data_IF_712754722683
#
_entry.id   IF_712754722683
#
_cell.length_a   1.000
_cell.length_b   1.000
_cell.length_c   1.000
_cell.angle_alpha   90.00
_cell.angle_beta   90.00
_cell.angle_gamma   90.00
#
_symmetry.space_group_name_H-M   'P 1'
#
loop_
_entity.id
_entity.type
_entity.pdbx_description
1 polymer ?
#
# COMPACT_ATOMS: atom_id res chain seq x y z
N UNK A 1 -9.17 19.15 -55.54
CA UNK A 1 -8.99 19.76 -54.43
C UNK A 1 -8.48 18.34 -52.98
N UNK A 2 -8.41 17.36 -53.72
CA UNK A 2 -8.19 16.16 -53.03
C UNK A 2 -6.38 15.69 -52.82
N UNK A 3 -5.51 16.68 -53.73
CA UNK A 3 -4.13 16.81 -53.70
C UNK A 3 -3.20 17.46 -52.44
N UNK A 4 -3.62 17.65 -51.67
CA UNK A 4 -3.30 18.55 -50.77
C UNK A 4 -3.24 17.45 -48.91
N UNK A 5 -3.86 16.88 -48.76
CA UNK A 5 -3.84 16.24 -47.54
C UNK A 5 -2.92 14.78 -47.66
N UNK A 6 -2.78 14.40 -48.33
CA UNK A 6 -1.71 13.08 -49.20
C UNK A 6 -0.26 13.63 -48.83
N UNK A 7 0.31 14.95 -49.42
CA UNK A 7 1.28 15.47 -49.24
C UNK A 7 1.52 15.84 -47.67
N UNK A 8 1.13 16.56 -47.39
CA UNK A 8 0.99 16.82 -45.99
C UNK A 8 1.49 15.71 -44.47
N UNK A 9 0.62 14.56 -45.02
CA UNK A 9 0.87 13.51 -44.23
C UNK A 9 2.49 12.61 -44.85
N UNK A 10 2.34 13.07 -45.33
CA UNK A 10 4.01 12.28 -46.46
C UNK A 10 4.58 13.13 -45.84
N UNK A 11 4.67 14.43 -45.59
CA UNK A 11 5.51 15.50 -45.39
C UNK A 11 6.29 15.66 -43.82
N UNK A 12 5.49 15.14 -43.21
CA UNK A 12 5.07 14.91 -42.06
C UNK A 12 6.12 13.60 -41.60
N UNK A 13 5.49 12.70 -41.92
CA UNK A 13 6.12 11.78 -42.17
C UNK A 13 7.88 11.26 -42.24
N UNK A 14 7.92 11.98 -43.61
CA UNK A 14 9.49 12.09 -43.61
C UNK A 14 9.92 13.12 -43.00
N UNK A 15 9.36 14.16 -42.18
CA UNK A 15 10.17 14.92 -41.19
C UNK A 15 10.09 14.00 -40.23
N UNK A 16 9.98 13.35 -39.31
CA UNK A 16 9.70 12.51 -38.28
C UNK A 16 10.88 11.34 -38.64
N UNK A 17 10.62 10.39 -39.91
CA UNK A 17 11.97 9.40 -40.47
C UNK A 17 12.92 10.11 -40.47
N UNK A 18 13.59 11.35 -41.05
CA UNK A 18 14.64 12.26 -40.84
C UNK A 18 14.95 12.12 -39.50
N UNK A 19 13.63 12.94 -38.40
CA UNK A 19 14.41 13.17 -37.49
C UNK A 19 14.88 11.62 -36.51
N UNK A 20 14.60 10.81 -36.60
CA UNK A 20 14.98 9.57 -36.03
C UNK A 20 16.03 8.60 -36.43
N UNK A 21 16.23 9.01 -37.97
CA UNK A 21 17.77 8.80 -38.58
C UNK A 21 19.15 9.47 -38.70
N UNK A 22 18.69 10.45 -37.82
CA UNK A 22 19.75 11.41 -37.39
C UNK A 22 20.54 10.90 -35.87
N UNK A 23 21.19 10.24 -36.06
CA UNK A 23 21.82 9.32 -34.44
C UNK A 23 23.21 10.43 -34.13
N UNK A 24 24.02 10.63 -34.74
CA UNK A 24 25.19 11.64 -35.05
C UNK A 24 25.45 12.66 -34.55
N UNK A 25 26.04 12.97 -33.67
CA UNK A 25 25.97 14.60 -32.38
C UNK A 25 25.61 14.31 -31.44
N UNK A 26 26.04 14.86 -30.38
CA UNK A 26 26.27 15.31 -28.75
C UNK A 26 24.57 15.19 -28.34
N UNK A 27 24.05 14.62 -27.11
CA UNK A 27 22.81 14.67 -26.52
C UNK A 27 23.28 16.12 -26.12
N UNK A 28 21.67 16.81 -25.24
CA UNK A 28 22.28 17.65 -24.53
C UNK A 28 23.18 17.20 -23.18
N UNK A 29 24.11 17.82 -22.44
CA UNK A 29 24.59 17.12 -21.21
C UNK A 29 23.61 17.67 -19.86
N UNK A 30 23.42 16.37 -18.95
CA UNK A 30 22.36 16.44 -17.99
C UNK A 30 23.27 17.74 -16.87
N UNK A 31 22.30 18.17 -15.93
CA UNK A 31 22.80 19.26 -14.83
C UNK A 31 23.52 18.43 -14.39
N UNK A 32 24.78 19.18 -13.87
CA UNK A 32 25.64 17.98 -13.06
C UNK A 32 25.41 17.89 -11.40
N UNK A 33 24.66 19.07 -11.08
CA UNK A 33 24.69 18.86 -9.71
C UNK A 33 23.15 17.92 -9.10
N UNK A 34 22.13 17.90 -9.77
CA UNK A 34 21.22 16.89 -10.53
C UNK A 34 22.05 15.51 -9.99
N UNK A 35 22.59 15.35 -11.29
CA UNK A 35 23.23 14.38 -11.76
C UNK A 35 23.84 13.54 -10.19
N UNK A 36 25.20 14.43 -10.18
CA UNK A 36 25.59 13.75 -8.76
C UNK A 36 24.77 13.64 -7.54
N UNK A 37 23.48 14.59 -7.20
CA UNK A 37 22.60 14.20 -6.54
C UNK A 37 21.85 13.06 -6.46
N UNK A 38 21.60 12.32 -8.03
CA UNK A 38 20.58 11.34 -8.23
C UNK A 38 21.78 9.94 -8.38
N UNK A 39 23.14 10.20 -8.30
CA UNK A 39 24.28 9.36 -8.42
C UNK A 39 24.16 8.94 -6.73
N UNK A 40 24.59 9.92 -5.82
CA UNK A 40 24.66 9.56 -4.81
C UNK A 40 23.60 8.79 -3.79
N UNK A 41 22.12 8.87 -4.53
CA UNK A 41 20.91 8.29 -3.96
C UNK A 41 20.70 6.80 -4.40
N UNK A 42 21.68 6.38 -5.29
CA UNK A 42 21.77 5.14 -6.32
C UNK A 42 22.44 4.41 -5.95
N UNK A 43 23.96 5.65 -4.87
CA UNK A 43 25.37 4.86 -4.49
C UNK A 43 24.80 4.72 -3.16
N UNK A 44 24.29 5.55 -2.47
CA UNK A 44 24.00 5.21 -1.21
C UNK A 44 23.36 3.69 -0.48
N UNK A 45 22.64 3.53 -1.73
CA UNK A 45 21.87 1.97 -1.70
C UNK A 45 22.77 0.55 -2.17
N UNK A 46 23.42 1.16 -2.84
CA UNK A 46 24.49 0.28 -3.80
C UNK A 46 25.23 -1.12 -3.07
N UNK A 47 25.24 -1.28 -2.19
CA UNK A 47 25.91 -2.01 -0.97
C UNK A 47 24.44 -2.64 -0.08
N UNK A 48 23.45 -2.12 -0.51
CA UNK A 48 22.08 -3.03 0.48
C UNK A 48 21.32 -4.08 -0.21
N UNK A 49 21.15 -5.07 0.56
CA UNK A 49 20.41 -6.00 -0.13
C UNK A 49 19.31 -6.01 -0.89
N UNK A 50 18.72 -5.55 -0.60
CA UNK A 50 17.49 -4.50 -1.19
C UNK A 50 17.41 -2.29 -0.76
N UNK A 51 16.69 -1.84 -1.81
CA UNK A 51 16.65 -0.95 -2.04
C UNK A 51 15.35 0.11 -2.12
N UNK A 52 15.13 1.63 -1.38
CA UNK A 52 14.08 1.92 -1.95
C UNK A 52 14.44 3.14 -2.31
N UNK A 53 14.52 4.07 -3.69
CA UNK A 53 15.61 5.28 -4.50
C UNK A 53 14.25 6.06 -4.80
N UNK A 54 14.19 6.99 -4.51
CA UNK A 54 13.19 8.26 -4.83
C UNK A 54 14.13 9.27 -5.80
N UNK A 55 13.82 9.32 -6.73
CA UNK A 55 13.99 10.16 -8.08
C UNK A 55 13.15 11.30 -8.33
N UNK A 56 13.61 12.35 -8.00
CA UNK A 56 12.55 13.64 -8.45
C UNK A 56 12.72 13.29 -10.08
N UNK A 57 11.37 14.09 -11.20
CA UNK A 57 11.44 14.17 -12.09
C UNK A 57 12.83 15.05 -12.75
N UNK A 58 13.81 16.37 -12.17
CA UNK A 58 15.05 16.55 -12.42
C UNK A 58 16.18 15.73 -12.61
N UNK A 59 15.88 14.63 -11.13
CA UNK A 59 17.43 13.54 -11.20
C UNK A 59 16.74 12.73 -12.26
N UNK A 60 15.94 11.66 -12.47
CA UNK A 60 15.90 10.84 -13.58
C UNK A 60 15.87 11.44 -14.75
N UNK A 61 15.28 12.66 -15.10
CA UNK A 61 15.47 13.18 -16.49
C UNK A 61 17.26 13.44 -16.40
N UNK A 62 17.87 13.83 -14.92
CA UNK A 62 19.70 13.84 -15.44
C UNK A 62 20.22 12.84 -15.50
N UNK A 63 19.83 12.03 -14.90
CA UNK A 63 20.07 10.41 -15.53
C UNK A 63 20.18 9.64 -16.92
N UNK A 64 18.54 10.05 -17.65
CA UNK A 64 18.32 9.69 -18.62
C UNK A 64 19.25 10.69 -19.49
N UNK A 65 19.77 11.86 -19.53
CA UNK A 65 20.42 12.48 -20.58
C UNK A 65 22.35 12.20 -20.23
N UNK A 66 22.39 11.79 -19.09
CA UNK A 66 23.92 11.13 -18.89
C UNK A 66 23.71 9.61 -19.70
N UNK A 67 22.71 8.94 -19.72
CA UNK A 67 22.85 7.69 -20.84
C UNK A 67 22.46 7.92 -21.98
N UNK A 68 21.92 9.05 -22.32
CA UNK A 68 21.61 9.43 -23.94
C UNK A 68 23.36 9.90 -24.75
N UNK A 69 24.22 10.53 -23.44
CA UNK A 69 25.77 10.26 -23.97
C UNK A 69 26.20 9.37 -24.55
N UNK A 70 26.15 8.41 -24.15
CA UNK A 70 26.72 7.03 -24.33
C UNK A 70 26.31 6.15 -25.48
N UNK A 71 25.19 6.66 -26.11
CA UNK A 71 24.55 5.78 -27.13
C UNK A 71 24.48 6.37 -28.02
N UNK A 72 24.50 5.74 -29.54
CA UNK A 72 23.49 6.45 -30.91
C UNK A 72 22.66 6.46 -30.63
N UNK A 73 21.90 7.49 -29.99
CA UNK A 73 20.38 8.22 -29.93
C UNK A 73 20.09 9.05 -31.00
N UNK A 74 19.03 9.29 -31.88
CA UNK A 74 18.55 10.46 -32.42
C UNK A 74 17.82 11.85 -31.37
N UNK A 75 17.87 10.92 -30.10
CA UNK A 75 16.95 12.35 -29.24
C UNK A 75 18.02 12.92 -28.45
N UNK A 76 18.14 14.20 -28.69
CA UNK A 76 18.59 15.56 -27.52
C UNK A 76 18.75 15.77 -26.76
N UNK A 77 17.15 15.33 -26.34
CA UNK A 77 16.90 15.82 -24.74
C UNK A 77 15.41 15.12 -24.73
N UNK A 78 15.24 14.77 -23.10
CA UNK A 78 14.48 15.01 -22.56
C UNK A 78 13.79 14.97 -21.74
N UNK A 79 12.55 15.50 -21.47
CA UNK A 79 12.09 15.99 -20.30
C UNK A 79 11.01 14.76 -19.44
N UNK A 80 10.62 14.59 -18.76
CA UNK A 80 9.65 13.63 -18.18
C UNK A 80 8.54 14.44 -17.01
N UNK A 81 6.95 14.53 -17.14
CA UNK A 81 6.46 14.89 -15.91
C UNK A 81 5.53 13.30 -15.40
N UNK A 82 5.69 13.44 -14.29
CA UNK A 82 5.08 12.20 -13.23
C UNK A 82 4.14 13.06 -12.34
N UNK A 83 3.33 12.52 -13.37
CA UNK A 83 1.31 12.82 -11.86
C UNK A 83 1.43 11.32 -10.98
N UNK A 84 1.37 11.92 -9.35
CA UNK A 84 0.45 10.38 -9.01
C UNK A 84 -0.81 10.66 -9.07
N UNK A 85 -0.94 8.85 -8.38
CA UNK A 85 -2.51 8.48 -8.29
C UNK A 85 -3.12 10.05 -7.37
N UNK A 86 -4.84 10.19 -8.17
CA UNK A 86 -5.67 10.57 -7.77
C UNK A 86 -6.71 9.87 -7.51
N UNK A 87 -7.90 10.40 -7.03
CA UNK A 87 -8.98 9.56 -6.49
C UNK A 87 -9.91 9.80 -7.94
N UNK A 88 -9.25 10.54 -9.05
CA UNK A 88 -10.23 10.75 -10.39
C UNK A 88 -9.74 10.18 -11.56
N UNK A 89 -8.44 9.78 -11.22
CA UNK A 89 -6.91 9.46 -12.16
C UNK A 89 -6.07 8.40 -11.65
N UNK A 90 -5.63 7.63 -12.47
CA UNK A 90 -4.14 6.52 -11.95
C UNK A 90 -3.25 7.42 -12.24
N UNK A 91 -2.18 7.28 -11.66
CA UNK A 91 -0.88 7.44 -11.90
C UNK A 91 -0.39 7.62 -13.08
N UNK A 92 0.51 8.38 -13.85
CA UNK A 92 0.87 8.81 -14.97
C UNK A 92 2.27 9.29 -15.31
N UNK A 93 2.98 8.61 -15.97
CA UNK A 93 4.09 9.23 -16.79
C UNK A 93 4.16 10.19 -18.12
N UNK A 94 4.60 11.45 -18.61
CA UNK A 94 4.39 11.37 -19.71
C UNK A 94 5.64 12.16 -20.08
N UNK A 95 6.65 12.41 -21.39
CA UNK A 95 7.56 12.36 -21.98
C UNK A 95 6.96 13.62 -23.43
N UNK A 96 8.40 14.07 -23.30
CA UNK A 96 8.83 14.88 -24.28
C UNK A 96 10.32 14.56 -24.69
N UNK A 97 10.38 14.57 -25.98
CA UNK A 97 11.44 13.89 -26.21
C UNK A 97 11.91 15.69 -27.48
N UNK A 98 13.13 16.09 -27.78
CA UNK A 98 13.58 16.88 -28.77
C UNK A 98 14.77 16.04 -29.54
N UNK A 99 14.62 15.60 -30.65
CA UNK A 99 15.50 15.22 -31.92
C UNK A 99 16.91 16.04 -32.21
N UNK A 100 17.81 15.52 -32.05
CA UNK A 100 19.22 16.16 -32.89
C UNK A 100 19.39 16.69 -34.63
N UNK A 101 17.97 16.10 -35.25
CA UNK A 101 17.90 17.19 -36.64
C UNK A 101 17.63 18.49 -36.74
N UNK A 102 16.74 18.73 -35.44
CA UNK A 102 16.20 20.07 -34.82
C UNK A 102 14.37 20.00 -34.79
N UNK A 103 13.78 20.89 -35.29
CA UNK A 103 12.52 21.12 -34.84
C UNK A 103 11.21 20.35 -35.20
N UNK A 104 10.96 18.72 -35.08
CA UNK A 104 10.79 18.00 -34.30
C UNK A 104 10.55 17.22 -33.02
N UNK A 105 9.47 17.31 -32.05
CA UNK A 105 9.70 17.21 -31.15
C UNK A 105 8.08 16.04 -30.82
N UNK A 106 8.52 14.77 -30.14
CA UNK A 106 7.77 13.91 -29.47
C UNK A 106 7.31 14.04 -28.15
N UNK A 107 5.86 13.96 -28.17
CA UNK A 107 5.39 14.04 -26.85
C UNK A 107 4.34 12.39 -26.78
N UNK A 108 4.61 11.65 -25.76
CA UNK A 108 3.97 10.48 -25.16
C UNK A 108 3.58 10.40 -24.23
N UNK A 109 2.68 9.66 -23.78
CA UNK A 109 2.54 8.96 -22.30
C UNK A 109 3.08 7.20 -21.93
N UNK A 110 3.71 7.39 -21.13
CA UNK A 110 4.54 5.79 -20.59
C UNK A 110 3.55 5.44 -19.88
N UNK A 111 3.60 3.81 -19.79
CA UNK A 111 2.86 3.12 -18.85
C UNK A 111 4.10 2.00 -18.49
N UNK A 112 4.19 1.41 -17.48
CA UNK A 112 5.67 0.37 -17.34
C UNK A 112 4.84 -0.76 -16.71
N UNK A 113 5.88 -1.98 -16.70
CA UNK A 113 5.41 -3.17 -16.31
C UNK A 113 6.64 -3.60 -16.13
N UNK A 114 6.35 -4.51 -14.97
CA UNK A 114 7.70 -5.33 -14.14
C UNK A 114 7.56 -6.52 -15.08
N UNK A 115 8.90 -6.83 -15.30
CA UNK A 115 9.28 -8.07 -16.23
C UNK A 115 10.74 -8.48 -15.65
N UNK A 116 10.51 -9.87 -15.09
CA UNK A 116 12.05 -10.20 -14.98
C UNK A 116 12.92 -9.83 -13.75
N UNK A 117 12.07 -8.90 -12.63
CA UNK A 117 13.01 -8.46 -12.35
C UNK A 117 13.31 -6.79 -12.37
N UNK A 118 12.58 -6.39 -13.53
CA UNK A 118 12.88 -5.10 -14.53
C UNK A 118 12.24 -4.62 -14.66
N UNK A 119 12.18 -3.21 -15.23
CA UNK A 119 11.29 -1.99 -15.90
C UNK A 119 11.32 -2.41 -17.08
N UNK A 120 9.79 -2.75 -17.94
CA UNK A 120 9.90 -2.40 -19.19
C UNK A 120 9.01 -1.19 -19.29
N UNK A 121 9.40 0.13 -19.76
CA UNK A 121 8.54 1.02 -20.41
C UNK A 121 7.78 0.62 -21.31
N UNK A 122 6.49 1.02 -21.59
CA UNK A 122 6.16 0.75 -22.75
C UNK A 122 4.93 2.04 -23.17
N UNK A 123 5.62 3.04 -24.71
CA UNK A 123 4.64 4.05 -24.87
C UNK A 123 3.31 3.85 -25.07
N UNK A 124 2.43 4.71 -24.58
CA UNK A 124 1.12 4.17 -25.06
C UNK A 124 0.24 5.14 -26.11
N UNK A 125 0.66 6.08 -26.20
CA UNK A 125 0.56 7.05 -27.20
C UNK A 125 1.88 8.42 -27.77
N UNK A 126 2.38 8.56 -28.39
CA UNK A 126 2.87 8.85 -29.36
C UNK A 126 2.61 10.20 -30.20
N UNK A 127 2.67 11.46 -29.90
CA UNK A 127 2.66 12.64 -31.14
C UNK A 127 3.85 13.12 -31.50
N UNK A 128 4.02 14.02 -32.50
CA UNK A 128 4.95 14.42 -33.61
C UNK A 128 4.50 15.67 -34.25
N UNK A 129 4.67 16.99 -33.23
CA UNK A 129 3.57 18.19 -33.55
C UNK A 129 2.04 18.05 -33.09
N UNK A 130 1.31 18.13 -34.29
CA UNK A 130 -0.06 17.73 -34.53
C UNK A 130 -0.68 16.46 -34.79
N UNK A 131 0.26 15.21 -35.13
CA UNK A 131 -0.19 14.30 -35.87
C UNK A 131 0.13 13.06 -35.11
N UNK A 132 -0.78 12.10 -34.82
CA UNK A 132 -0.26 11.16 -34.08
C UNK A 132 0.08 10.15 -35.10
N UNK A 133 1.57 9.27 -34.67
CA UNK A 133 2.38 8.60 -34.95
C UNK A 133 2.23 7.69 -35.92
N UNK A 134 2.33 7.15 -37.08
CA UNK A 134 1.58 5.91 -38.03
C UNK A 134 2.38 4.94 -37.18
N UNK A 135 1.69 3.83 -36.87
CA UNK A 135 2.25 2.33 -36.41
C UNK A 135 3.81 1.85 -36.48
N UNK A 136 3.90 2.13 -37.63
CA UNK A 136 5.50 1.50 -38.65
C UNK A 136 6.58 2.35 -37.80
N UNK A 137 6.11 4.12 -37.20
CA UNK A 137 7.28 4.80 -36.86
C UNK A 137 7.00 4.72 -35.55
N UNK A 138 6.20 4.45 -34.99
CA UNK A 138 5.94 3.81 -33.57
C UNK A 138 7.01 2.79 -32.94
N UNK A 139 7.26 1.81 -33.87
CA UNK A 139 7.67 0.95 -33.69
C UNK A 139 9.63 1.31 -33.60
N UNK A 140 10.01 2.21 -34.82
CA UNK A 140 11.26 2.65 -34.71
C UNK A 140 11.43 3.63 -33.64
N UNK A 141 10.46 4.04 -32.59
CA UNK A 141 10.63 4.81 -31.67
C UNK A 141 10.70 4.16 -30.29
N UNK A 142 9.79 2.84 -30.09
CA UNK A 142 9.91 2.30 -29.25
C UNK A 142 10.94 1.63 -29.44
N UNK A 143 11.85 0.82 -30.21
CA UNK A 143 13.16 0.07 -31.08
C UNK A 143 14.23 1.33 -29.89
N UNK A 144 14.08 2.57 -30.31
CA UNK A 144 14.92 3.86 -29.32
C UNK A 144 15.00 4.08 -28.45
N UNK A 145 13.49 3.99 -27.61
CA UNK A 145 13.05 4.44 -26.35
C UNK A 145 14.07 3.03 -25.21
N UNK A 146 13.72 1.98 -26.11
CA UNK A 146 14.18 0.42 -24.88
C UNK A 146 15.80 0.81 -25.57
N UNK A 147 16.60 1.25 -26.50
CA UNK A 147 17.84 1.23 -26.45
C UNK A 147 19.05 2.47 -26.09
N UNK A 148 17.87 3.52 -25.62
CA UNK A 148 18.37 4.38 -24.67
C UNK A 148 17.84 4.39 -23.37
N UNK A 149 16.97 3.45 -22.76
CA UNK A 149 16.44 2.77 -21.54
C UNK A 149 17.22 1.04 -21.01
N UNK A 150 18.45 1.32 -21.45
CA UNK A 150 18.63 -0.62 -20.72
C UNK A 150 19.33 -0.14 -19.28
N UNK A 151 18.34 0.41 -18.52
CA UNK A 151 18.34 0.31 -17.48
C UNK A 151 17.96 -1.24 -17.24
N UNK A 152 17.18 -1.86 -17.78
CA UNK A 152 17.23 -3.28 -17.51
C UNK A 152 18.18 -4.16 -17.50
N UNK A 153 18.63 -4.51 -18.96
CA UNK A 153 20.03 -4.89 -18.85
C UNK A 153 21.08 -4.75 -18.09
N UNK A 154 21.06 -3.28 -17.65
CA UNK A 154 22.27 -2.97 -16.63
C UNK A 154 22.26 -3.41 -15.13
N UNK A 155 20.29 -3.40 -14.84
CA UNK A 155 20.09 -3.62 -13.54
C UNK A 155 20.57 -5.48 -13.39
N UNK A 156 19.88 -6.18 -14.31
CA UNK A 156 19.91 -7.29 -14.19
C UNK A 156 21.48 -7.86 -14.21
N UNK A 157 22.90 -6.80 -14.86
CA UNK A 157 24.01 -7.74 -14.85
C UNK A 157 24.63 -7.21 -13.59
N UNK A 158 23.86 -5.92 -12.85
CA UNK A 158 24.18 -6.28 -11.48
C UNK A 158 23.39 -6.27 -10.62
N UNK A 159 22.89 -7.07 -10.94
CA UNK A 159 22.31 -8.61 -9.89
C UNK A 159 20.93 -7.35 -9.38
N UNK A 160 20.62 -6.37 -9.47
CA UNK A 160 19.37 -6.17 -9.44
C UNK A 160 17.93 -6.67 -9.83
N UNK A 161 17.44 -6.21 -9.03
CA UNK A 161 15.84 -6.88 -8.89
C UNK A 161 14.85 -5.58 -8.31
N UNK A 162 14.04 -5.60 -9.37
CA UNK A 162 13.13 -4.07 -9.26
C UNK A 162 11.76 -4.64 -8.79
N UNK A 163 10.86 -4.26 -7.81
CA UNK A 163 10.01 -5.32 -7.44
C UNK A 163 8.90 -4.16 -7.57
N UNK A 164 9.05 -3.36 -6.76
CA UNK A 164 7.62 -2.11 -6.95
C UNK A 164 8.22 -0.72 -7.97
N UNK A 165 7.40 -0.38 -8.66
CA UNK A 165 7.66 1.16 -8.65
C UNK A 165 6.53 1.98 -8.81
N UNK A 166 6.43 2.97 -7.47
CA UNK A 166 5.65 3.85 -7.86
C UNK A 166 6.01 5.37 -8.45
N UNK A 167 4.95 5.66 -8.78
CA UNK A 167 4.80 7.03 -9.39
C UNK A 167 4.11 8.24 -8.45
N UNK A 168 5.26 8.48 -7.92
CA UNK A 168 4.58 9.75 -7.00
C UNK A 168 4.54 11.58 -7.82
N UNK A 169 3.58 12.56 -7.29
CA UNK A 169 3.35 13.89 -8.19
C UNK A 169 4.98 14.13 -8.03
N UNK A 170 5.65 14.35 -9.21
CA UNK A 170 7.02 14.80 -9.39
C UNK A 170 8.47 13.48 -8.96
N UNK A 171 7.59 12.85 -8.91
CA UNK A 171 8.76 11.83 -8.16
C UNK A 171 8.22 10.19 -8.96
N UNK A 172 9.60 9.32 -9.19
CA UNK A 172 9.34 8.17 -9.52
C UNK A 172 10.40 7.44 -7.80
N UNK A 173 10.00 6.31 -7.35
CA UNK A 173 10.17 5.82 -6.34
C UNK A 173 10.50 4.48 -6.99
N UNK A 174 11.66 3.78 -6.72
CA UNK A 174 11.64 2.20 -7.44
C UNK A 174 12.10 1.07 -5.67
N UNK A 175 11.63 0.43 -5.88
CA UNK A 175 11.99 -0.35 -4.82
C UNK A 175 12.27 -2.14 -5.24
N UNK A 176 13.64 -2.28 -5.20
CA UNK A 176 14.50 -3.81 -5.33
C UNK A 176 15.26 -4.20 -4.40
N UNK A 177 15.68 -5.33 -5.00
CA UNK A 177 17.05 -6.31 -4.64
C UNK A 177 18.18 -6.68 -5.39
N UNK A 178 19.06 -7.21 -4.66
CA UNK A 178 20.52 -7.29 -5.09
C UNK A 178 20.99 -8.95 -5.22
N UNK A 179 21.17 -9.16 -6.29
CA UNK A 179 21.85 -10.96 -6.34
C UNK A 179 21.29 -11.79 -6.24
N UNK A 180 19.97 -11.72 -7.12
CA UNK A 180 19.08 -12.71 -7.17
C UNK A 180 17.96 -12.77 -5.71
N UNK A 181 18.81 -12.22 -4.65
CA UNK A 181 17.94 -12.72 -3.31
C UNK A 181 16.70 -12.34 -3.30
N UNK A 182 15.90 -12.89 -2.79
CA UNK A 182 14.45 -12.40 -2.20
C UNK A 182 14.73 -10.70 -1.80
N UNK A 183 13.19 -10.73 -1.38
CA UNK A 183 12.48 -9.02 -1.97
C UNK A 183 12.55 -8.31 -0.32
N UNK A 184 13.31 -7.15 -0.69
CA UNK A 184 13.32 -5.73 0.85
C UNK A 184 11.72 -5.37 0.18
N UNK A 185 10.84 -6.13 0.43
CA UNK A 185 9.43 -5.70 0.66
C UNK A 185 9.27 -5.50 2.19
N UNK A 186 8.40 -4.96 2.77
CA UNK A 186 8.21 -5.00 4.55
C UNK A 186 8.39 -6.25 4.81
N UNK A 187 8.23 -7.60 4.36
CA UNK A 187 8.96 -8.73 4.26
C UNK A 187 9.86 -9.05 4.80
N UNK A 188 11.19 -8.43 3.79
CA UNK A 188 12.36 -9.02 4.33
C UNK A 188 12.87 -7.94 5.42
N UNK A 189 12.40 -6.39 5.82
CA UNK A 189 12.36 -5.92 7.09
C UNK A 189 11.90 -7.33 8.24
N UNK A 190 11.06 -7.76 7.91
CA UNK A 190 10.43 -8.85 8.58
C UNK A 190 11.56 -10.44 8.50
N UNK A 191 12.08 -10.74 7.51
CA UNK A 191 12.89 -11.75 7.26
C UNK A 191 14.19 -11.40 8.19
N UNK A 192 14.74 -10.21 8.09
CA UNK A 192 15.89 -9.75 9.00
C UNK A 192 15.96 -9.61 10.14
N UNK A 193 14.54 -9.35 10.88
CA UNK A 193 13.45 -9.28 12.04
C UNK A 193 13.44 -11.07 12.65
N UNK A 194 13.08 -11.52 11.46
CA UNK A 194 13.02 -12.74 11.83
C UNK A 194 14.43 -13.65 11.74
N UNK A 195 15.20 -13.27 11.10
CA UNK A 195 16.52 -13.91 11.26
C UNK A 195 17.51 -14.13 12.36
N UNK A 196 17.16 -12.48 12.91
CA UNK A 196 17.80 -11.80 14.35
C UNK A 196 16.83 -12.33 15.14
N UNK A 197 15.23 -12.93 14.99
CA UNK A 197 14.32 -13.34 16.46
C UNK A 197 14.78 -15.23 16.21
N UNK A 198 15.49 -15.60 15.24
CA UNK A 198 15.54 -16.56 15.17
C UNK A 198 16.94 -17.23 15.76
N UNK A 199 17.58 -16.38 15.66
CA UNK A 199 19.01 -16.16 16.26
C UNK A 199 19.42 -15.40 18.09
N UNK A 200 18.37 -14.68 18.42
CA UNK A 200 17.87 -14.34 19.66
C UNK A 200 16.96 -15.09 20.27
N UNK A 201 16.30 -16.18 19.73
CA UNK A 201 15.88 -17.27 20.81
C UNK A 201 15.14 -16.55 21.94
N UNK A 202 13.97 -16.20 21.78
CA UNK A 202 13.13 -16.19 23.03
C UNK A 202 12.18 -14.75 22.98
N UNK A 203 10.66 -15.21 22.84
CA UNK A 203 9.95 -16.21 24.07
C UNK A 203 8.67 -16.17 24.21
N UNK A 204 7.62 -16.14 22.90
CA UNK A 204 6.18 -17.12 23.04
C UNK A 204 6.25 -17.92 22.39
N UNK A 205 5.77 -19.07 23.05
CA UNK A 205 5.11 -20.56 22.42
C UNK A 205 4.23 -19.55 21.31
N UNK A 206 3.55 -20.77 20.67
CA UNK A 206 3.13 -20.21 18.86
C UNK A 206 1.69 -20.24 19.55
N UNK A 207 0.90 -19.61 19.24
CA UNK A 207 -0.21 -19.22 19.40
C UNK A 207 -1.38 -20.46 19.13
N UNK A 208 -1.96 -20.94 20.07
CA UNK A 208 -3.09 -21.70 20.09
C UNK A 208 -4.31 -21.56 19.68
N UNK A 209 -4.72 -22.32 18.86
CA UNK A 209 -6.06 -21.94 18.86
C UNK A 209 -7.00 -22.68 19.65
N UNK A 210 -7.88 -21.88 20.50
CA UNK A 210 -8.78 -22.32 21.54
C UNK A 210 -10.47 -22.64 21.37
N UNK A 211 -10.92 -21.32 20.40
CA UNK A 211 -12.08 -21.47 20.39
C UNK A 211 -12.67 -22.59 19.02
N UNK A 212 -11.64 -22.72 17.78
CA UNK A 212 -11.99 -23.46 16.90
C UNK A 212 -13.20 -22.60 16.02
N UNK A 213 -12.98 -22.59 14.83
CA UNK A 213 -13.28 -21.86 13.65
C UNK A 213 -15.34 -21.45 13.77
N UNK A 214 -15.60 -20.67 13.10
CA UNK A 214 -17.39 -20.51 13.73
C UNK A 214 -17.88 -21.35 12.88
N UNK A 215 -19.11 -21.02 12.85
CA UNK A 215 -20.41 -21.83 11.92
C UNK A 215 -20.65 -21.07 10.50
N UNK A 216 -20.36 -19.80 11.06
CA UNK A 216 -20.99 -19.09 9.60
C UNK A 216 -19.90 -18.91 8.46
N UNK A 217 -20.17 -19.46 7.39
CA UNK A 217 -19.01 -18.86 6.34
C UNK A 217 -19.16 -17.97 5.17
N UNK A 218 -20.18 -16.85 5.73
CA UNK A 218 -20.66 -15.43 4.97
C UNK A 218 -20.97 -14.53 5.72
N UNK A 219 -21.77 -13.56 5.04
CA UNK A 219 -21.68 -12.18 6.08
C UNK A 219 -22.91 -12.02 6.47
N UNK A 220 -23.68 -12.91 6.42
CA UNK A 220 -25.32 -12.96 7.10
C UNK A 220 -25.64 -14.35 7.06
N UNK A 221 -26.59 -14.54 8.57
CA UNK A 221 -26.95 -15.54 8.72
C UNK A 221 -28.12 -15.08 9.73
N UNK A 222 -29.61 -15.63 9.51
CA UNK A 222 -30.72 -15.49 9.49
C UNK A 222 -31.16 -15.50 11.35
N UNK A 223 -31.41 -14.78 12.48
CA UNK A 223 -31.73 -15.28 13.47
C UNK A 223 -33.00 -14.25 13.89
N UNK A 224 -33.64 -14.58 15.15
CA UNK A 224 -34.20 -13.60 16.09
C UNK A 224 -33.84 -12.58 16.75
N UNK A 225 -32.64 -12.67 16.81
CA UNK A 225 -31.60 -11.22 17.24
C UNK A 225 -30.21 -11.47 16.79
N UNK A 226 -29.74 -10.27 16.15
CA UNK A 226 -28.43 -10.33 15.85
C UNK A 226 -27.34 -9.77 16.95
N UNK A 227 -26.26 -10.85 15.99
CA UNK A 227 -24.99 -10.20 16.00
C UNK A 227 -24.25 -9.19 14.96
N UNK A 228 -24.20 -7.99 15.03
CA UNK A 228 -23.75 -7.61 14.23
C UNK A 228 -22.39 -6.84 14.29
N UNK A 229 -21.42 -6.78 13.13
CA UNK A 229 -19.92 -7.05 13.26
C UNK A 229 -20.08 -5.44 12.32
N UNK A 230 -19.00 -4.35 12.48
CA UNK A 230 -18.57 -3.44 11.77
C UNK A 230 -16.83 -3.53 11.94
N UNK A 231 -16.35 -2.97 10.75
CA UNK A 231 -14.96 -2.90 11.12
C UNK A 231 -14.04 -2.67 9.96
N UNK A 232 -12.95 -3.59 9.90
CA UNK A 232 -11.53 -2.89 8.24
C UNK A 232 -11.38 -4.57 8.64
N UNK A 233 -10.40 -4.86 8.17
CA UNK A 233 -9.90 -6.00 7.35
C UNK A 233 -10.23 -6.86 8.26
N UNK A 234 -10.31 -6.88 9.55
CA UNK A 234 -10.60 -7.91 10.76
C UNK A 234 -11.83 -8.13 11.07
N UNK A 235 -12.59 -7.32 10.61
CA UNK A 235 -14.26 -7.68 11.19
C UNK A 235 -14.45 -8.34 9.35
N UNK A 236 -14.28 -8.23 8.01
CA UNK A 236 -14.13 -8.34 6.84
C UNK A 236 -13.54 -10.31 7.06
N UNK A 237 -12.74 -10.43 7.99
CA UNK A 237 -12.50 -12.17 7.92
C UNK A 237 -10.88 -12.28 7.07
N UNK A 238 -10.38 -11.23 6.72
CA UNK A 238 -8.92 -10.58 6.00
C UNK A 238 -7.85 -12.13 7.09
N UNK A 239 -7.27 -12.89 6.12
CA UNK A 239 -6.16 -13.81 6.97
C UNK A 239 -6.83 -15.71 7.06
N UNK A 240 -8.08 -14.93 7.12
CA UNK A 240 -9.15 -16.38 6.92
C UNK A 240 -8.40 -17.47 5.79
N UNK A 241 -8.96 -18.47 5.70
CA UNK A 241 -9.25 -19.34 4.59
C UNK A 241 -10.68 -19.27 4.11
N UNK A 242 -11.13 -18.95 4.73
CA UNK A 242 -12.85 -18.68 4.77
C UNK A 242 -13.57 -17.86 5.75
N UNK A 243 -14.67 -17.21 5.46
CA UNK A 243 -14.78 -16.26 6.59
C UNK A 243 -15.27 -17.35 7.57
N UNK A 244 -15.70 -18.17 8.20
CA UNK A 244 -15.71 -19.02 9.27
C UNK A 244 -14.50 -18.81 9.86
N UNK A 245 -12.99 -18.66 9.46
CA UNK A 245 -11.87 -18.65 10.31
C UNK A 245 -11.75 -17.26 10.82
N UNK A 246 -12.72 -16.57 10.55
CA UNK A 246 -12.59 -15.29 11.39
C UNK A 246 -12.90 -14.72 12.27
N UNK A 247 -12.38 -13.47 13.15
CA UNK A 247 -12.99 -13.57 14.54
C UNK A 247 -14.44 -13.56 14.57
N UNK A 248 -15.10 -12.41 13.93
CA UNK A 248 -16.73 -12.68 13.49
C UNK A 248 -16.94 -13.71 13.96
N UNK A 249 -17.18 -14.51 12.76
CA UNK A 249 -17.70 -16.32 12.90
C UNK A 249 -17.63 -17.00 14.06
N UNK A 250 -15.80 -17.03 14.43
CA UNK A 250 -15.91 -17.44 15.92
C UNK A 250 -16.66 -16.91 17.25
N UNK A 251 -16.98 -15.66 17.08
CA UNK A 251 -17.38 -14.76 18.42
C UNK A 251 -18.92 -15.48 18.04
N UNK A 252 -19.61 -15.14 17.11
CA UNK A 252 -20.79 -15.65 16.73
C UNK A 252 -21.39 -17.11 17.33
N UNK A 253 -20.59 -17.83 17.09
CA UNK A 253 -20.87 -19.52 17.40
C UNK A 253 -20.67 -18.98 18.90
N UNK A 254 -19.56 -18.69 19.59
CA UNK A 254 -19.34 -18.28 21.14
C UNK A 254 -20.30 -17.77 22.26
N UNK A 255 -21.17 -16.63 21.36
CA UNK A 255 -22.30 -15.85 22.32
C UNK A 255 -23.19 -16.93 22.36
N UNK A 256 -23.38 -17.61 20.53
CA UNK A 256 -24.71 -18.70 20.48
C UNK A 256 -24.55 -19.36 22.07
N UNK A 257 -23.09 -20.10 22.35
CA UNK A 257 -22.72 -21.19 23.10
C UNK A 257 -22.81 -20.42 24.50
N UNK A 258 -22.52 -19.68 24.95
CA UNK A 258 -22.69 -18.28 26.24
C UNK A 258 -23.67 -18.32 26.48
N UNK A 259 -24.76 -17.67 25.73
CA UNK A 259 -25.61 -17.40 26.11
C UNK A 259 -26.97 -18.98 26.15
N UNK A 260 -26.69 -19.69 25.69
CA UNK A 260 -27.67 -20.68 25.22
C UNK A 260 -28.70 -20.97 24.33
N UNK A 261 -28.17 -19.85 23.10
CA UNK A 261 -29.35 -19.18 22.38
C UNK A 261 -28.70 -19.27 20.77
N UNK A 262 -29.40 -19.08 19.82
CA UNK A 262 -28.81 -18.71 18.42
C UNK A 262 -28.69 -17.62 17.74
N UNK A 263 -28.29 -16.85 17.76
CA UNK A 263 -28.24 -15.57 17.07
C UNK A 263 -28.07 -15.49 15.87
N UNK A 264 -28.86 -14.48 15.00
CA UNK A 264 -28.17 -14.68 13.58
C UNK A 264 -26.60 -13.25 13.94
N UNK A 265 -26.38 -13.33 12.16
CA UNK A 265 -25.30 -12.47 12.23
C UNK A 265 -24.90 -11.54 10.84
N UNK A 266 -24.86 -10.45 11.10
CA UNK A 266 -24.74 -9.35 10.00
C UNK A 266 -23.83 -8.72 9.80
N UNK A 267 -22.30 -9.37 8.93
CA UNK A 267 -21.27 -8.71 8.98
C UNK A 267 -20.92 -7.43 8.05
N UNK A 268 -20.61 -6.42 8.56
CA UNK A 268 -20.30 -5.26 7.68
C UNK A 268 -18.98 -5.15 7.46
N UNK A 269 -17.91 -5.49 7.85
CA UNK A 269 -16.66 -5.31 8.15
C UNK A 269 -16.36 -5.12 6.13
N UNK A 270 -15.50 -3.77 6.35
CA UNK A 270 -14.71 -3.42 4.99
C UNK A 270 -13.23 -3.72 4.80
N UNK A 271 -12.49 -4.35 4.37
CA UNK A 271 -11.11 -4.25 4.01
C UNK A 271 -10.47 -2.87 3.69
N UNK A 272 -9.98 -2.43 4.85
CA UNK A 272 -9.07 -0.67 3.93
C UNK A 272 -9.96 0.22 4.53
N UNK A 273 -11.12 -0.03 5.57
CA UNK A 273 -11.89 0.89 6.13
C UNK A 273 -10.85 1.62 7.11
N UNK A 274 -11.18 2.96 6.87
CA UNK A 274 -10.39 3.85 7.87
C UNK A 274 -11.31 4.53 9.11
N UNK A 275 -11.07 5.11 10.45
CA UNK A 275 -12.12 6.05 10.80
C UNK A 275 -12.74 7.04 10.45
N UNK A 276 -12.21 8.09 9.17
CA UNK A 276 -12.63 8.51 8.59
C UNK A 276 -13.38 8.04 7.67
N UNK A 277 -13.80 7.62 6.60
CA UNK A 277 -14.59 7.09 6.07
C UNK A 277 -15.84 6.41 7.09
N UNK A 278 -15.54 5.12 7.54
CA UNK A 278 -16.66 4.90 8.32
C UNK A 278 -17.59 5.68 9.07
N UNK A 279 -16.73 7.08 9.42
CA UNK A 279 -17.68 8.24 10.35
C UNK A 279 -18.72 9.05 8.89
N UNK A 280 -17.90 8.84 7.44
CA UNK A 280 -18.01 9.24 6.50
C UNK A 280 -19.94 8.62 6.42
N UNK A 281 -19.94 7.64 6.61
CA UNK A 281 -21.37 6.75 6.24
C UNK A 281 -20.77 5.47 5.88
N UNK A 282 -21.36 4.82 4.75
CA UNK A 282 -20.98 3.91 3.88
C UNK A 282 -21.73 2.65 4.73
N UNK A 283 -20.85 1.82 5.49
CA UNK A 283 -20.40 0.49 6.25
C UNK A 283 -21.37 0.90 7.58
N UNK A 284 -21.27 1.83 8.21
CA UNK A 284 -21.80 2.97 9.73
C UNK A 284 -22.94 3.06 8.80
N UNK A 285 -23.93 3.83 7.51
CA UNK A 285 -25.16 3.71 7.51
C UNK A 285 -25.49 2.58 7.23
N UNK A 286 -25.27 1.55 6.95
CA UNK A 286 -25.91 -0.14 6.39
C UNK A 286 -26.07 -0.64 7.53
N UNK A 287 -25.30 -0.05 8.38
CA UNK A 287 -25.23 -1.31 10.12
C UNK A 287 -26.42 -0.40 10.61
N UNK A 288 -26.48 0.93 10.46
CA UNK A 288 -27.48 1.40 11.63
C UNK A 288 -28.94 1.32 10.86
N UNK A 289 -28.94 1.59 9.68
CA UNK A 289 -30.09 0.70 8.75
C UNK A 289 -30.72 -0.58 9.08
N UNK A 290 -29.80 -1.48 9.35
CA UNK A 290 -29.74 -2.89 9.76
C UNK A 290 -30.08 -2.86 11.39
N UNK A 291 -30.07 -1.92 12.15
CA UNK A 291 -29.96 -2.49 13.65
C UNK A 291 -31.75 -1.73 14.20
N UNK A 292 -31.60 -0.52 13.19
CA UNK A 292 -33.07 0.60 13.04
C UNK A 292 -34.03 -0.98 12.93
N UNK A 293 -34.09 -1.74 11.73
CA UNK A 293 -35.03 -2.51 11.49
C UNK A 293 -35.22 -3.89 12.25
N UNK A 294 -33.61 -4.22 13.12
CA UNK A 294 -34.08 -5.82 13.65
C UNK A 294 -33.44 -5.67 15.28
N UNK A 295 -33.85 -6.41 15.79
CA UNK A 295 -33.72 -7.08 17.40
C UNK A 295 -32.12 -7.09 17.33
N UNK A 296 -30.97 -6.63 17.98
CA UNK A 296 -29.55 -6.56 17.93
C UNK A 296 -29.08 -6.72 19.41
N UNK A 297 -28.67 -7.97 19.96
CA UNK A 297 -28.02 -8.02 20.97
C UNK A 297 -26.47 -7.38 21.40
N UNK A 298 -25.66 -7.34 20.25
CA UNK A 298 -24.35 -7.51 20.36
C UNK A 298 -23.86 -6.58 18.94
N UNK A 299 -23.16 -5.67 19.52
CA UNK A 299 -21.76 -5.04 18.29
C UNK A 299 -20.98 -5.26 18.63
N UNK A 300 -19.75 -5.30 17.62
CA UNK A 300 -18.64 -5.38 17.61
C UNK A 300 -18.17 -3.95 16.79
N UNK A 301 -16.79 -3.50 17.27
CA UNK A 301 -16.44 -2.62 16.11
C UNK A 301 -14.52 -2.52 16.18
N UNK A 302 -13.72 -2.99 15.19
CA UNK A 302 -12.38 -2.47 15.33
C UNK A 302 -12.42 -1.43 13.78
N UNK A 303 -11.82 -0.72 14.45
CA UNK A 303 -11.23 0.77 13.86
C UNK A 303 -9.78 1.14 13.98
N UNK A 304 -9.50 1.97 13.15
CA UNK A 304 -7.79 2.41 13.46
C UNK A 304 -6.22 2.15 12.91
N UNK A 305 -6.32 1.06 12.29
CA UNK A 305 -4.88 0.61 12.21
C UNK A 305 -5.05 1.12 10.93
N UNK A 306 -5.38 1.13 9.54
CA UNK A 306 -5.50 1.84 8.23
C UNK A 306 -5.36 3.60 8.34
N UNK A 307 -5.64 4.06 9.71
CA UNK A 307 -5.18 5.43 9.52
C UNK A 307 -4.17 5.68 10.25
N UNK A 308 -3.39 4.49 10.40
CA UNK A 308 -2.13 4.91 10.67
C UNK A 308 -0.80 3.83 9.69
N UNK A 309 -1.42 3.23 9.20
CA UNK A 309 0.15 2.41 8.51
C UNK A 309 0.52 2.59 7.69
N UNK A 310 -0.30 3.79 6.65
CA UNK A 310 -0.25 4.06 5.11
C UNK A 310 1.01 5.42 5.86
N UNK A 311 1.03 5.73 6.84
CA UNK A 311 1.99 7.15 7.50
C UNK A 311 3.01 6.21 7.87
N UNK A 312 3.01 5.05 8.43
CA UNK A 312 4.33 4.44 8.85
C UNK A 312 5.21 3.96 7.49
N UNK A 313 4.55 4.04 6.22
CA UNK A 313 5.44 3.56 4.86
C UNK A 313 5.58 4.81 3.87
N UNK A 314 5.34 6.31 4.28
CA UNK A 314 5.76 7.45 4.61
C UNK A 314 7.17 7.58 4.11
N UNK A 315 7.88 8.58 3.29
CA UNK A 315 8.70 9.46 3.34
C UNK A 315 9.17 10.48 4.64
N UNK A 316 8.19 11.00 5.35
CA UNK A 316 8.39 11.49 6.53
C UNK A 316 8.83 10.52 7.50
N UNK A 317 8.27 9.25 7.28
CA UNK A 317 8.78 7.90 8.32
C UNK A 317 10.16 7.24 8.32
N UNK A 318 10.82 7.69 6.91
CA UNK A 318 12.14 7.15 6.78
C UNK A 318 13.51 6.97 7.89
N UNK A 319 13.77 7.89 8.15
CA UNK A 319 14.10 8.19 9.52
C UNK A 319 13.80 7.49 10.70
N UNK A 320 12.32 6.74 10.63
CA UNK A 320 12.11 6.18 11.66
C UNK A 320 10.83 6.81 12.30
N UNK A 321 9.91 6.36 12.97
CA UNK A 321 8.50 7.11 13.87
C UNK A 321 9.06 8.11 14.63
N UNK A 322 10.06 8.30 15.42
CA UNK A 322 10.22 9.23 16.58
C UNK A 322 10.76 10.29 15.38
N UNK A 323 10.56 10.31 14.40
CA UNK A 323 11.80 11.44 13.30
C UNK A 323 10.34 12.58 13.57
N UNK A 324 11.08 14.07 13.86
CA UNK A 324 9.93 15.00 13.58
C UNK A 324 8.95 15.13 12.75
N UNK A 325 9.59 14.61 11.51
CA UNK A 325 8.40 14.50 10.45
C UNK A 325 7.01 13.28 10.44
N UNK A 326 7.82 12.23 10.25
CA UNK A 326 7.07 11.43 10.87
C UNK A 326 6.00 11.59 12.22
N UNK A 327 6.59 11.65 13.47
CA UNK A 327 6.15 11.89 14.55
C UNK A 327 4.97 13.60 13.96
N UNK A 328 5.27 14.29 13.74
CA UNK A 328 3.94 15.37 13.39
C UNK A 328 2.71 14.87 11.98
N UNK A 329 3.70 14.12 11.56
CA UNK A 329 2.36 13.08 10.71
C UNK A 329 1.18 12.32 11.75
N UNK A 330 2.13 11.45 11.98
CA UNK A 330 1.17 10.39 12.90
C UNK A 330 0.20 11.28 14.18
N UNK A 331 0.60 12.25 14.47
CA UNK A 331 -0.08 13.36 15.62
C UNK A 331 -1.56 13.92 14.69
N UNK A 332 -0.87 14.14 13.67
CA UNK A 332 -1.73 14.53 12.55
C UNK A 332 -3.51 13.60 12.24
N UNK A 333 -2.75 12.77 12.05
CA UNK A 333 -3.94 11.08 12.10
C UNK A 333 -4.56 11.38 13.51
N UNK A 334 -3.25 10.84 14.65
CA UNK A 334 -4.07 10.66 15.87
C UNK A 334 -5.26 11.58 16.21
N UNK A 335 -4.94 12.54 16.07
CA UNK A 335 -6.07 14.22 15.89
C UNK A 335 -7.39 13.61 14.82
N UNK A 336 -7.09 13.09 13.39
CA UNK A 336 -7.87 13.05 12.83
C UNK A 336 -9.00 11.96 12.87
N UNK A 337 -8.11 10.61 13.76
CA UNK A 337 -8.74 9.70 14.51
C UNK A 337 -9.54 9.87 15.47
N UNK A 338 -9.06 10.45 16.38
CA UNK A 338 -10.13 11.03 17.43
C UNK A 338 -11.36 11.59 17.13
N UNK A 339 -11.53 12.32 16.29
CA UNK A 339 -12.68 13.13 16.05
C UNK A 339 -13.37 12.29 14.86
N UNK A 340 -12.79 11.47 14.47
CA UNK A 340 -13.89 11.04 13.60
C UNK A 340 -13.89 9.72 14.21
N UNK A 341 -13.30 8.81 15.18
CA UNK A 341 -13.92 7.68 15.70
C UNK A 341 -14.89 8.04 16.90
N UNK A 342 -14.88 9.69 17.39
CA UNK A 342 -15.95 9.67 18.08
C UNK A 342 -17.16 9.99 17.82
N UNK A 343 -17.48 10.73 16.36
CA UNK A 343 -18.15 10.70 15.69
C UNK A 343 -18.68 9.32 15.30
N UNK A 344 -18.51 8.26 14.88
CA UNK A 344 -18.50 6.89 14.60
C UNK A 344 -19.20 6.57 15.83
N UNK A 345 -18.90 6.34 17.03
CA UNK A 345 -18.88 5.72 18.37
C UNK A 345 -20.78 6.61 18.90
N UNK A 346 -20.23 7.52 18.63
CA UNK A 346 -21.81 8.78 19.19
C UNK A 346 -22.61 8.30 17.94
N UNK A 347 -22.96 8.11 16.69
CA UNK A 347 -23.94 7.36 16.14
C UNK A 347 -24.54 5.75 16.40
N UNK A 348 -22.87 4.75 16.37
CA UNK A 348 -23.65 3.51 17.01
C UNK A 348 -24.36 3.69 18.31
N UNK A 349 -24.11 4.36 18.94
CA UNK A 349 -24.58 4.11 20.63
C UNK A 349 -25.80 4.64 20.68
N UNK A 350 -26.57 5.82 19.65
CA UNK A 350 -27.17 6.30 19.60
C UNK A 350 -28.19 5.33 18.97
N UNK A 351 -27.72 5.12 17.76
CA UNK A 351 -28.64 3.79 16.87
C UNK A 351 -29.00 2.44 18.20
N UNK A 352 -28.24 1.80 18.82
CA UNK A 352 -28.10 0.53 19.74
C UNK A 352 -27.63 0.68 21.03
N UNK A 353 -28.79 1.52 21.35
CA UNK A 353 -28.96 1.67 23.02
C UNK A 353 -29.36 0.53 23.66
N UNK A 354 -29.43 -0.42 23.16
CA UNK A 354 -30.48 -1.89 24.24
C UNK A 354 -29.10 -3.23 23.63
N UNK A 355 -27.80 -2.64 22.44
CA UNK A 355 -27.09 -3.56 21.85
C UNK A 355 -25.77 -3.61 22.96
N UNK A 356 -24.71 -4.30 23.63
CA UNK A 356 -23.92 -4.75 24.19
C UNK A 356 -22.42 -4.24 23.06
N UNK A 357 -22.23 -3.36 22.74
CA UNK A 357 -21.28 -2.61 21.87
C UNK A 357 -19.78 -2.51 22.49
N UNK A 358 -19.09 -3.75 21.84
CA UNK A 358 -17.56 -3.88 21.73
C UNK A 358 -16.38 -3.18 21.42
N UNK A 359 -15.68 -2.55 21.50
CA UNK A 359 -14.66 -1.73 20.41
C UNK A 359 -13.50 -2.92 20.81
N UNK A 360 -13.03 -3.62 19.27
CA UNK A 360 -11.60 -4.31 19.45
C UNK A 360 -10.57 -3.66 19.45
N UNK A 361 -9.36 -3.52 20.55
CA UNK A 361 -7.89 -2.99 20.20
C UNK A 361 -7.45 -3.61 19.07
N UNK A 362 -6.70 -2.32 18.42
CA UNK A 362 -5.77 -2.90 17.68
C UNK A 362 -4.74 -3.26 17.81
N UNK A 363 -4.23 -4.33 17.34
CA UNK A 363 -2.55 -5.08 17.94
C UNK A 363 -1.70 -4.63 17.17
N UNK A 364 -0.13 -4.84 17.07
CA UNK A 364 0.70 -4.38 16.73
C UNK A 364 1.37 -5.48 15.67
N UNK A 365 0.79 -5.55 14.01
CA UNK A 365 1.50 -6.29 13.74
C UNK A 365 3.25 -6.62 13.41
N UNK A 366 4.28 -5.79 13.83
CA UNK A 366 5.63 -6.01 13.68
C UNK A 366 5.83 -6.36 15.31
N UNK A 367 5.58 -6.68 16.20
CA UNK A 367 5.47 -7.28 17.08
C UNK A 367 6.34 -8.15 17.49
N UNK A 368 7.29 -8.92 16.82
CA UNK A 368 8.15 -10.20 17.02
C UNK A 368 8.87 -10.37 18.33
N UNK A 369 8.85 -9.52 19.30
CA UNK A 369 9.61 -9.98 20.64
C UNK A 369 10.86 -9.81 20.50
N UNK A 370 11.26 -8.88 19.40
CA UNK A 370 12.57 -8.53 19.04
C UNK A 370 13.32 -7.36 19.17
N UNK A 371 12.54 -7.00 20.20
CA UNK A 371 13.10 -5.11 20.95
C UNK A 371 14.10 -4.14 20.12
N UNK A 372 13.58 -4.69 18.52
CA UNK A 372 14.17 -3.68 17.74
C UNK A 372 13.61 -2.17 17.74
N UNK A 373 14.45 -1.08 17.23
CA UNK A 373 13.81 0.61 17.55
C UNK A 373 12.48 0.62 16.59
N UNK A 374 12.53 -0.51 15.31
CA UNK A 374 11.06 0.10 14.41
C UNK A 374 10.19 -1.07 15.48
N UNK A 375 10.02 -1.94 16.05
CA UNK A 375 9.25 -2.58 16.61
C UNK A 375 8.75 -1.85 17.51
N UNK A 376 9.70 -0.95 18.63
CA UNK A 376 9.43 -0.23 19.96
C UNK A 376 8.22 1.03 19.35
N UNK A 377 8.80 1.32 18.20
CA UNK A 377 8.57 2.18 17.59
C UNK A 377 6.69 2.29 17.01
N UNK A 378 6.46 0.98 16.08
CA UNK A 378 5.58 0.94 15.88
C UNK A 378 4.15 0.17 17.04
N UNK A 379 5.22 -0.10 18.39
CA UNK A 379 4.16 -0.48 19.47
C UNK A 379 4.36 0.72 20.12
N UNK A 380 4.69 1.70 20.32
CA UNK A 380 3.90 2.69 20.97
C UNK A 380 3.19 3.91 20.22
N UNK A 381 3.43 3.86 18.49
CA UNK A 381 2.00 4.47 17.93
C UNK A 381 0.82 3.65 17.79
N UNK A 382 1.15 2.24 17.91
CA UNK A 382 -0.91 1.09 18.34
C UNK A 382 -0.65 1.29 19.69
N UNK A 383 0.12 1.71 20.88
CA UNK A 383 -0.32 1.93 22.05
C UNK A 383 -1.23 3.59 22.20
N UNK A 384 -0.72 4.69 21.60
CA UNK A 384 -1.33 5.73 21.31
C UNK A 384 -2.58 5.75 20.57
N UNK A 385 -2.58 5.13 19.42
CA UNK A 385 -3.94 5.00 18.66
C UNK A 385 -4.78 3.77 19.56
N UNK A 386 -4.92 2.86 20.88
CA UNK A 386 -5.58 2.55 21.42
C UNK A 386 -5.67 2.99 22.75
N UNK A 387 -5.09 3.88 23.12
CA UNK A 387 -5.50 5.16 23.89
C UNK A 387 -6.42 5.86 23.79
N UNK A 388 -6.19 6.40 22.72
CA UNK A 388 -7.30 7.05 21.91
C UNK A 388 -8.75 6.54 22.35
N UNK A 389 -8.55 5.79 21.72
CA UNK A 389 -9.71 4.33 21.57
C UNK A 389 -10.57 4.08 22.57
N UNK A 390 -9.44 3.57 23.06
CA UNK A 390 -10.05 3.39 24.79
C UNK A 390 -10.89 3.97 25.88
N UNK A 391 -10.51 5.45 25.55
CA UNK A 391 -10.51 6.71 26.04
C UNK A 391 -11.94 6.91 25.28
N UNK A 392 -12.26 7.11 24.45
CA UNK A 392 -13.66 7.17 23.46
C UNK A 392 -14.87 6.46 23.74
N UNK A 393 -14.47 5.10 23.84
CA UNK A 393 -15.37 4.37 23.80
C UNK A 393 -15.78 4.35 25.21
N UNK A 394 -15.18 4.58 26.17
CA UNK A 394 -15.04 4.09 28.03
C UNK A 394 -16.21 5.21 28.05
N UNK A 395 -15.75 6.52 27.55
CA UNK A 395 -16.67 7.82 27.81
C UNK A 395 -18.25 7.57 27.33
N UNK A 396 -18.65 6.50 26.67
CA UNK A 396 -19.58 6.25 25.71
C UNK A 396 -20.44 4.98 26.23
N UNK A 397 -19.57 4.09 26.99
CA UNK A 397 -20.12 2.78 27.95
C UNK A 397 -19.81 1.82 26.92
N UNK A 398 -19.41 2.14 25.53
CA UNK A 398 -18.74 0.88 24.90
C UNK A 398 -17.46 0.02 25.70
N UNK A 399 -17.65 -1.39 25.62
CA UNK A 399 -16.62 -2.19 26.10
C UNK A 399 -15.80 -2.19 25.24
N UNK A 400 -14.27 -2.15 25.98
CA UNK A 400 -13.16 -2.07 25.44
C UNK A 400 -12.24 -3.90 25.55
N UNK A 401 -12.31 -4.49 24.50
CA UNK A 401 -11.57 -5.56 24.12
C UNK A 401 -10.23 -5.43 23.82
N UNK A 402 -8.98 -5.76 24.78
CA UNK A 402 -7.76 -5.80 24.00
C UNK A 402 -7.35 -7.15 23.49
N UNK A 403 -7.38 -6.94 22.24
CA UNK A 403 -6.76 -7.11 20.85
C UNK A 403 -4.88 -7.13 20.50
N UNK A 404 -4.87 -6.46 21.58
CA UNK A 404 -3.16 -6.17 21.99
C UNK A 404 -2.47 -6.84 22.57
N UNK A 405 -2.71 -7.15 23.87
CA UNK A 405 -1.53 -7.93 24.69
C UNK A 405 -1.59 -9.42 23.89
N UNK A 406 -2.40 -10.14 23.22
CA UNK A 406 -2.55 -11.07 23.54
C UNK A 406 -1.89 -11.53 22.03
N UNK A 407 -1.27 -10.97 21.20
CA UNK A 407 -0.85 -10.69 19.72
C UNK A 407 0.49 -10.31 20.24
N UNK A 408 0.69 -9.24 21.03
CA UNK A 408 2.09 -8.59 21.40
C UNK A 408 3.48 -9.86 21.10
N UNK A 409 4.19 -9.37 20.80
CA UNK A 409 5.58 -10.44 20.57
C UNK A 409 4.94 -11.89 19.81
N UNK A 410 4.01 -12.00 19.11
CA UNK A 410 3.74 -12.93 18.43
C UNK A 410 3.59 -12.90 17.13
N UNK A 411 3.70 -12.09 16.65
CA UNK A 411 3.46 -11.47 15.29
C UNK A 411 3.84 -12.89 14.00
N UNK A 412 4.94 -13.50 14.36
CA UNK A 412 5.17 -14.85 13.59
C UNK A 412 4.57 -15.89 13.78
N UNK A 413 3.46 -15.91 14.56
CA UNK A 413 2.61 -17.16 14.89
C UNK A 413 1.10 -16.73 14.78
N UNK A 414 0.78 -15.64 15.00
CA UNK A 414 -0.31 -14.99 15.55
C UNK A 414 -0.72 -14.08 14.20
N UNK A 415 -0.11 -13.63 12.57
CA UNK A 415 0.13 -13.21 11.60
C UNK A 415 0.79 -13.74 10.38
N UNK A 416 0.01 -13.48 9.20
CA UNK A 416 1.17 -14.08 8.23
C UNK A 416 2.31 -12.82 7.45
N UNK A 417 2.82 -12.34 8.61
CA UNK A 417 4.18 -11.74 8.28
C UNK A 417 4.69 -12.43 7.95
N UNK A 418 5.28 -13.63 8.44
CA UNK A 418 6.53 -14.26 8.16
C UNK A 418 6.68 -14.98 6.41
N UNK A 419 5.63 -14.99 6.12
CA UNK A 419 5.36 -15.75 4.85
C UNK A 419 5.53 -14.80 3.72
N UNK A 420 5.63 -14.95 2.50
CA UNK A 420 5.65 -14.49 1.22
C UNK A 420 5.09 -14.68 -0.20
N UNK A 421 4.49 -13.47 0.08
CA UNK A 421 4.68 -11.86 0.28
C UNK A 421 3.88 -11.62 1.84
N UNK A 422 4.45 -11.09 2.76
CA UNK A 422 4.39 -10.76 4.11
C UNK A 422 2.38 -10.42 4.14
N UNK A 423 1.93 -10.93 5.01
CA UNK A 423 0.93 -9.98 5.00
C UNK A 423 0.31 -9.79 7.03
N UNK A 424 0.44 -8.83 6.88
CA UNK A 424 -0.30 -8.21 8.03
C UNK A 424 -1.36 -8.74 9.24
N UNK A 425 -2.65 -9.87 8.30
CA UNK A 425 -3.32 -10.05 8.64
C UNK A 425 -3.30 -11.20 9.65
N UNK A 426 -4.01 -11.88 9.84
CA UNK A 426 -4.24 -12.30 11.81
C UNK A 426 -4.44 -13.70 10.77
N UNK A 427 -3.58 -15.08 11.34
CA UNK A 427 -4.03 -16.37 11.22
C UNK A 427 -5.27 -16.63 11.40
N UNK A 428 -5.66 -17.74 11.32
CA UNK A 428 -6.99 -18.32 12.35
C UNK A 428 -6.52 -18.80 13.59
N UNK A 429 -5.08 -18.91 14.15
CA UNK A 429 -5.15 -18.30 15.73
C UNK A 429 -4.94 -17.29 15.84
N UNK A 430 -4.74 -15.79 15.49
CA UNK A 430 -4.77 -14.72 15.79
C UNK A 430 -6.47 -14.20 15.42
N UNK A 431 -6.86 -14.67 14.62
CA UNK A 431 -8.32 -14.35 14.98
C UNK A 431 -9.39 -15.16 16.27
N UNK A 432 -8.77 -16.13 16.02
CA UNK A 432 -9.26 -16.90 17.59
C UNK A 432 -8.90 -15.96 18.82
N UNK A 433 -7.97 -15.35 18.84
CA UNK A 433 -7.28 -14.66 20.29
C UNK A 433 -8.05 -13.41 20.29
N UNK A 434 -8.29 -12.63 19.09
CA UNK A 434 -8.95 -11.78 18.73
C UNK A 434 -10.50 -11.99 19.53
N UNK A 435 -11.34 -13.26 18.83
CA UNK A 435 -12.36 -13.52 19.52
C UNK A 435 -12.41 -13.47 20.92
N UNK A 436 -11.45 -14.36 21.17
CA UNK A 436 -11.33 -14.65 22.57
C UNK A 436 -11.16 -13.26 23.09
N UNK A 437 -10.53 -12.60 23.39
CA UNK A 437 -10.38 -11.24 23.96
C UNK A 437 -11.64 -10.29 24.01
N UNK A 438 -12.86 -10.55 22.60
CA UNK A 438 -13.95 -9.92 22.76
C UNK A 438 -14.69 -10.87 24.48
N UNK A 439 -14.59 -11.77 24.01
CA UNK A 439 -15.74 -12.86 24.70
C UNK A 439 -14.90 -12.84 26.50
N UNK A 440 -13.66 -12.43 26.58
CA UNK A 440 -13.51 -11.56 27.87
C UNK A 440 -13.97 -10.58 28.54
N UNK A 441 -13.88 -9.79 27.79
CA UNK A 441 -14.06 -8.31 27.85
C UNK A 441 -15.98 -8.12 28.33
N UNK A 442 -16.67 -9.45 27.25
CA UNK A 442 -17.85 -9.36 27.72
C UNK A 442 -18.34 -10.40 29.37
N UNK A 443 -17.46 -10.43 30.14
CA UNK A 443 -17.44 -11.33 31.15
C UNK A 443 -17.42 -12.55 30.86
#
# INVERSE_FOLDING_TARGET
>A
LELGASGYVGYHGYQLASAISVTTGPSDPPEPVVLERAEEKIEAVEDDAAFRVRLTEPELVALIQEGLQEVESPVRRVDIEIVGATDDAPAGASFRAEFKSGDVAATGALTYALRDGGIELQIVNIEAGAFSVPGFVRNALEDLVEEATDLNEELIEHGVGVQSLLLEDGALVLIGTRGGGDVLTSGEVVAGLTGRAASLGAGAAPLQERLGPGEVNDVLAPGGSYYVALGDSLAAGVGGAELRDGYVSRLHRQLGLRDGRRYGLRNFGEPGETSATLAGGGQLDAALDFIAENDVAYVTLDIGANDIIPHLGSLDCEEGAAAPACAARIEASLSSYRETLARALDRLVEAAPDATIVFLLTYNPFSFGSDIDFERDTDRVTGELNEIASELARERGVLVADGLTPLSGRAASATHMTETPPDIHPTGAGHDALAAAILDALG
#
